data_IF_738433148888
#
_entry.id   IF_738433148888
#
_cell.length_a   1.000
_cell.length_b   1.000
_cell.length_c   1.000
_cell.angle_alpha   90.00
_cell.angle_beta   90.00
_cell.angle_gamma   90.00
#
_symmetry.space_group_name_H-M   'P 1'
#
loop_
_entity.id
_entity.type
_entity.pdbx_description
1 polymer ?
#
# COMPACT_ATOMS: atom_id res chain seq x y z
N UNK A 1 -12.12 7.14 -24.95
CA UNK A 1 -12.78 6.83 -23.78
C UNK A 1 -12.42 8.30 -23.17
N UNK A 2 -13.10 9.11 -22.41
CA UNK A 2 -13.21 10.14 -22.18
C UNK A 2 -12.87 9.53 -20.82
N UNK A 3 -11.43 10.91 -20.87
CA UNK A 3 -10.64 10.59 -19.00
C UNK A 3 -11.64 10.92 -18.55
N UNK A 4 -12.31 9.81 -17.17
CA UNK A 4 -12.74 10.24 -15.98
C UNK A 4 -11.37 9.95 -14.73
N UNK A 5 -10.96 10.56 -14.32
CA UNK A 5 -9.99 10.69 -13.22
C UNK A 5 -10.69 9.55 -12.81
N UNK A 6 -9.83 8.93 -12.32
CA UNK A 6 -10.66 7.27 -11.28
C UNK A 6 -10.29 8.56 -9.41
N UNK A 7 -11.71 8.29 -8.98
CA UNK A 7 -12.13 9.30 -7.78
C UNK A 7 -11.04 8.33 -7.26
N UNK A 8 -10.60 8.85 -6.12
CA UNK A 8 -9.60 7.85 -4.62
C UNK A 8 -10.35 8.19 -3.49
N UNK A 9 -10.25 7.66 -2.35
CA UNK A 9 -10.92 8.15 -1.53
C UNK A 9 -10.06 7.58 -0.50
N UNK A 10 -9.51 8.51 0.79
CA UNK A 10 -8.67 8.24 2.10
C UNK A 10 -9.74 8.72 2.99
N UNK A 11 -9.69 7.03 3.65
CA UNK A 11 -10.11 6.91 4.78
C UNK A 11 -9.31 6.97 6.08
N UNK A 12 -9.35 7.93 6.84
CA UNK A 12 -8.49 8.16 8.25
C UNK A 12 -9.13 7.23 9.49
N UNK A 13 -10.15 6.89 9.66
CA UNK A 13 -11.36 6.63 10.53
C UNK A 13 -11.56 5.03 10.57
N UNK A 14 -11.87 4.02 9.46
CA UNK A 14 -12.24 3.10 9.52
C UNK A 14 -10.88 2.08 9.70
N UNK A 15 -9.89 2.31 9.97
CA UNK A 15 -8.59 1.41 10.73
C UNK A 15 -8.64 1.49 12.25
N UNK A 16 -9.71 2.42 12.88
CA UNK A 16 -9.27 2.69 14.34
C UNK A 16 -10.30 2.00 14.67
N UNK A 17 -11.43 1.03 14.04
CA UNK A 17 -12.80 0.58 14.58
C UNK A 17 -12.79 -0.73 13.65
N UNK A 18 -12.10 -0.92 13.10
CA UNK A 18 -11.84 -2.57 12.30
C UNK A 18 -11.46 -3.68 12.91
N UNK A 19 -12.13 -4.12 13.80
CA UNK A 19 -11.31 -4.99 14.45
C UNK A 19 -10.75 -6.13 13.91
N UNK A 20 -9.03 -6.90 14.39
CA UNK A 20 -8.24 -7.37 13.87
C UNK A 20 -7.26 -6.39 13.20
N UNK A 21 -7.28 -5.19 13.06
CA UNK A 21 -6.57 -4.00 12.28
C UNK A 21 -6.07 -3.36 13.88
N UNK A 22 -4.60 -3.53 13.20
CA UNK A 22 -3.52 -3.10 14.10
C UNK A 22 -3.36 -1.35 14.16
N UNK A 23 -4.00 -0.71 14.49
CA UNK A 23 -3.79 0.48 14.10
C UNK A 23 -2.51 1.19 14.70
N UNK A 24 -2.25 0.99 15.22
CA UNK A 24 -0.65 1.44 15.69
C UNK A 24 0.50 0.89 14.99
N UNK A 25 0.65 -0.09 14.43
CA UNK A 25 1.30 -1.25 13.81
C UNK A 25 1.26 -0.98 12.41
N UNK A 26 -0.05 -0.66 11.52
CA UNK A 26 -0.10 -0.57 10.24
C UNK A 26 -0.06 0.96 9.53
N UNK A 27 0.90 0.93 8.60
CA UNK A 27 0.33 1.78 7.71
C UNK A 27 -0.63 2.27 7.16
N UNK A 28 -1.26 1.05 6.12
CA UNK A 28 -2.23 1.29 5.34
C UNK A 28 -3.46 0.34 4.98
N UNK A 29 -4.40 -0.38 4.48
CA UNK A 29 -4.99 -1.06 3.29
C UNK A 29 -5.85 -0.87 2.68
N UNK A 30 -6.01 -1.08 1.42
CA UNK A 30 -7.06 -0.90 0.29
C UNK A 30 -8.19 -1.97 0.82
N UNK A 31 -9.21 -1.11 0.32
CA UNK A 31 -10.86 -1.67 0.44
C UNK A 31 -10.89 -1.96 -1.11
N UNK A 32 -10.75 -2.60 -1.23
CA UNK A 32 -11.24 -3.53 -3.09
C UNK A 32 -13.04 -3.36 -3.24
N UNK A 33 -13.65 -3.93 -2.70
CA UNK A 33 -14.64 -3.82 -2.35
C UNK A 33 -15.86 -2.76 -2.29
N UNK A 34 -15.28 -1.35 -2.63
CA UNK A 34 -15.89 0.24 -1.96
C UNK A 34 -15.26 0.98 -3.58
N UNK A 35 -16.67 1.38 -3.82
CA UNK A 35 -16.50 2.55 -5.19
C UNK A 35 -16.84 3.49 -4.33
N UNK A 36 -16.64 4.81 -4.54
CA UNK A 36 -15.23 4.72 -4.91
C UNK A 36 -14.06 3.90 -4.35
N UNK A 37 -12.71 3.94 -5.08
CA UNK A 37 -11.62 2.69 -4.38
C UNK A 37 -11.27 3.38 -2.91
N UNK A 38 -10.98 2.96 -1.93
CA UNK A 38 -10.41 3.36 -0.91
C UNK A 38 -8.90 3.31 -0.04
N UNK A 39 -7.95 4.19 0.43
CA UNK A 39 -6.84 3.48 0.83
C UNK A 39 -7.36 4.08 2.20
N UNK A 40 -7.29 2.79 3.23
CA UNK A 40 -7.51 3.24 4.52
C UNK A 40 -6.58 3.29 5.21
N UNK A 41 -5.72 4.67 5.47
CA UNK A 41 -4.89 5.24 6.82
C UNK A 41 -4.95 4.66 8.38
N UNK A 42 -3.75 4.40 8.88
CA UNK A 42 -3.43 3.97 10.12
C UNK A 42 -2.41 4.04 10.95
N UNK A 43 -2.26 4.07 11.87
CA UNK A 43 -1.36 5.14 13.01
C UNK A 43 -0.20 4.93 12.45
N UNK A 44 0.66 4.07 11.83
CA UNK A 44 1.72 4.24 11.48
C UNK A 44 2.08 5.00 10.02
N UNK A 45 1.59 5.18 9.26
CA UNK A 45 1.47 6.26 8.74
C UNK A 45 1.96 7.45 8.65
N UNK A 46 1.34 8.03 9.87
CA UNK A 46 1.16 9.24 10.69
C UNK A 46 2.50 9.63 11.41
N UNK A 47 3.34 8.83 11.68
CA UNK A 47 4.77 8.25 11.89
C UNK A 47 5.62 8.44 11.26
N UNK A 48 5.64 8.23 9.56
CA UNK A 48 6.64 8.36 8.44
C UNK A 48 6.79 9.59 8.22
N UNK A 49 7.94 10.55 7.38
CA UNK A 49 7.72 11.25 6.94
C UNK A 49 7.44 11.57 5.28
N UNK A 50 7.09 12.44 4.73
CA UNK A 50 6.13 12.67 3.23
C UNK A 50 7.01 11.83 2.38
N UNK A 51 8.46 12.15 2.42
CA UNK A 51 8.91 11.55 1.39
C UNK A 51 10.23 10.81 1.91
N UNK A 52 11.35 10.34 0.94
CA UNK A 52 12.18 9.62 1.46
C UNK A 52 11.55 8.06 1.81
N UNK A 53 12.44 7.07 2.23
CA UNK A 53 12.66 5.76 2.46
C UNK A 53 12.52 5.02 3.93
N UNK A 54 11.78 4.91 5.20
CA UNK A 54 10.57 4.69 4.66
C UNK A 54 9.67 6.17 4.25
N UNK A 55 8.29 6.11 3.71
CA UNK A 55 7.43 7.87 3.40
C UNK A 55 6.04 7.19 3.70
N UNK A 56 5.38 8.33 4.23
CA UNK A 56 3.62 8.40 3.14
C UNK A 56 3.71 8.31 1.48
N UNK A 57 4.48 8.86 1.23
CA UNK A 57 4.69 8.77 -0.48
C UNK A 57 4.79 7.73 -0.89
N UNK A 58 5.43 6.99 -0.33
CA UNK A 58 5.56 5.41 -0.56
C UNK A 58 4.97 4.09 -0.18
N UNK A 59 3.98 4.71 0.87
CA UNK A 59 3.03 3.88 1.46
C UNK A 59 1.68 4.43 0.24
N UNK A 60 1.28 5.38 -0.10
CA UNK A 60 0.65 5.07 -1.36
C UNK A 60 0.73 4.78 -2.72
N UNK A 61 2.03 4.78 -2.63
CA UNK A 61 2.58 3.99 -4.09
C UNK A 61 2.06 2.63 -4.00
N UNK A 62 2.79 1.77 -3.01
CA UNK A 62 2.01 0.32 -2.49
C UNK A 62 0.77 0.23 -2.36
N UNK A 63 -0.09 0.80 -1.37
CA UNK A 63 -1.50 1.23 -1.30
C UNK A 63 -2.32 0.77 -2.97
N UNK A 64 -1.61 1.84 -4.18
CA UNK A 64 -2.13 1.62 -5.11
C UNK A 64 -1.92 0.84 -6.06
N UNK A 65 -0.71 0.20 -5.98
CA UNK A 65 -0.34 -0.86 -6.82
C UNK A 65 -1.35 -2.34 -7.09
N UNK A 66 -2.43 -2.57 -5.62
CA UNK A 66 -3.23 -3.49 -5.15
C UNK A 66 -4.39 -3.09 -5.58
N UNK A 67 -4.30 -2.09 -6.43
CA UNK A 67 -5.85 -2.03 -6.90
C UNK A 67 -6.07 -2.89 -8.56
N UNK A 68 -6.90 -3.68 -9.20
CA UNK A 68 -6.41 -4.30 -9.80
C UNK A 68 -6.08 -3.57 -11.58
N UNK A 69 -6.16 -2.43 -11.85
CA UNK A 69 -6.09 -1.53 -12.56
C UNK A 69 -4.94 -1.34 -12.44
N UNK A 70 -4.12 -1.39 -11.59
CA UNK A 70 -2.41 -0.41 -11.19
C UNK A 70 -1.47 -1.55 -10.89
N UNK A 71 -1.86 -3.17 -11.18
CA UNK A 71 -1.00 -4.49 -11.34
C UNK A 71 -1.43 -5.46 -10.57
N UNK A 72 -2.19 -4.99 -9.41
CA UNK A 72 -2.89 -6.25 -8.58
C UNK A 72 -2.25 -7.01 -8.35
N UNK A 73 -1.23 -6.31 -7.11
CA UNK A 73 -0.22 -6.80 -6.43
C UNK A 73 -0.43 -6.87 -5.35
N UNK A 74 0.27 -7.81 -4.58
CA UNK A 74 -0.02 -8.20 -2.75
C UNK A 74 1.16 -7.77 -2.14
N UNK A 75 0.93 -7.98 -0.63
CA UNK A 75 2.02 -7.50 0.49
C UNK A 75 2.58 -8.79 1.15
N UNK A 76 2.74 -10.02 0.32
CA UNK A 76 3.40 -11.03 0.62
C UNK A 76 4.67 -11.31 1.19
N UNK A 77 5.53 -10.45 1.17
CA UNK A 77 6.95 -9.78 1.83
C UNK A 77 6.63 -8.46 2.42
N UNK A 78 7.14 -8.32 3.41
CA UNK A 78 6.72 -6.81 4.25
C UNK A 78 8.15 -6.17 4.75
N UNK A 79 8.79 -7.38 5.31
CA UNK A 79 10.00 -6.89 5.84
C UNK A 79 11.41 -6.67 4.89
N UNK A 80 11.68 -4.82 4.81
CA UNK A 80 12.49 -4.24 4.27
C UNK A 80 13.66 -5.60 3.65
N UNK A 81 14.73 -6.18 4.70
CA UNK A 81 15.44 -6.84 3.92
C UNK A 81 15.43 -8.11 3.12
N UNK A 82 13.85 -8.47 3.54
CA UNK A 82 13.52 -9.98 2.53
C UNK A 82 12.40 -9.43 1.21
N UNK A 83 12.37 -7.91 1.07
CA UNK A 83 12.04 -7.16 0.10
C UNK A 83 13.07 -7.01 -0.59
N UNK A 84 14.02 -6.04 -0.73
CA UNK A 84 14.93 -6.21 -1.36
C UNK A 84 16.22 -7.56 -1.95
N UNK A 85 16.43 -8.72 -0.88
CA UNK A 85 16.55 -9.77 -0.82
C UNK A 85 15.05 -10.43 -1.85
N UNK A 86 14.16 -10.43 -1.71
CA UNK A 86 13.33 -11.04 -3.30
C UNK A 86 13.66 -10.44 -4.83
N UNK A 87 14.02 -8.86 -4.11
CA UNK A 87 14.50 -8.35 -5.94
C UNK A 87 15.64 -8.68 -6.43
N UNK A 88 16.54 -9.22 -5.59
CA UNK A 88 17.74 -9.96 -5.72
C UNK A 88 17.91 -11.41 -6.27
N UNK A 89 16.93 -12.10 -5.48
CA UNK A 89 16.68 -13.41 -6.02
C UNK A 89 16.23 -13.91 -6.85
N UNK A 90 14.65 -13.39 -6.81
CA UNK A 90 13.53 -14.04 -7.48
C UNK A 90 12.70 -12.61 -7.64
N UNK A 91 13.72 -11.88 -9.41
CA UNK A 91 12.49 -10.67 -9.45
C UNK A 91 11.08 -10.88 -10.50
N UNK A 92 11.27 -11.74 -10.74
CA UNK A 92 9.80 -12.32 -11.28
C UNK A 92 8.71 -12.47 -10.06
N UNK A 93 9.38 -13.03 -8.89
CA UNK A 93 8.01 -12.48 -7.36
C UNK A 93 8.46 -11.56 -7.04
N UNK A 94 9.30 -10.36 -7.46
CA UNK A 94 9.49 -8.82 -6.69
C UNK A 94 8.27 -7.94 -7.55
N UNK A 95 8.18 -8.15 -8.91
CA UNK A 95 7.11 -7.54 -9.51
C UNK A 95 5.92 -8.26 -9.24
N UNK A 96 5.39 -8.21 -8.40
CA UNK A 96 3.83 -9.44 -7.54
C UNK A 96 3.76 -8.81 -6.34
N UNK A 97 5.20 -7.88 -5.96
CA UNK A 97 5.09 -7.94 -4.26
C UNK A 97 5.13 -5.93 -4.36
N UNK A 98 4.12 -5.54 -3.59
CA UNK A 98 3.54 -4.00 -3.49
C UNK A 98 4.98 -3.55 -2.53
N UNK A 99 5.52 -4.04 -1.36
CA UNK A 99 6.59 -3.31 -0.95
C UNK A 99 7.62 -3.19 -1.81
N UNK A 100 8.26 -4.07 -2.66
CA UNK A 100 8.94 -4.02 -3.80
C UNK A 100 8.52 -2.89 -4.93
N UNK A 101 7.35 -2.33 -4.77
CA UNK A 101 6.56 -1.29 -5.50
C UNK A 101 7.10 0.18 -3.94
N UNK A 102 7.76 -0.09 -3.42
CA UNK A 102 7.69 0.92 -2.26
C UNK A 102 8.72 1.52 -2.21
N UNK A 103 9.15 0.44 -1.80
CA UNK A 103 11.03 1.39 -2.08
C UNK A 103 12.36 1.45 -3.94
N UNK A 104 11.57 0.63 -4.71
CA UNK A 104 11.59 1.84 -6.36
C UNK A 104 11.31 2.88 -6.51
#
# INVERSE_FOLDING_TARGET
>A
MKGKATSLTYDCNVCKVTAGKQFLAMDAYVSLASEPRTINLCGKFWDTPVTGTPSRAGVIVRALSQFPENGWVTDHIIDKPKVLELAAVDPGNAVFNAENHRYL
#
